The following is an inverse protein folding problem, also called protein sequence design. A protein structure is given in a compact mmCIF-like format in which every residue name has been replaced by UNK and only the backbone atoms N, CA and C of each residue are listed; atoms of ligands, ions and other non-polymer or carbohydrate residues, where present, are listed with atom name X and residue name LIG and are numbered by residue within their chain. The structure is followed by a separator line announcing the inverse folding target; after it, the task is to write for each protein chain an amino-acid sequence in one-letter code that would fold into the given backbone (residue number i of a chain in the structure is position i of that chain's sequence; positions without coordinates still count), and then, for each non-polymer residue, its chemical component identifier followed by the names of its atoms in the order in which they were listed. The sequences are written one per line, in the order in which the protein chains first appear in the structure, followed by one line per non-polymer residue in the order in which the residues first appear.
data_IF_582694639205
#
_entry.id   IF_582694639205
#
_cell.length_a   1.000
_cell.length_b   1.000
_cell.length_c   1.000
_cell.angle_alpha   90.00
_cell.angle_beta   90.00
_cell.angle_gamma   90.00
#
_symmetry.space_group_name_H-M   'P 1'
#
loop_
_entity.id
_entity.type
_entity.pdbx_description
1 polymer ?
#
# COMPACT_ATOMS: atom_id res chain seq x y z
N UNK A 1 -9.34 3.87 17.96
CA UNK A 1 -8.77 3.31 16.96
C UNK A 1 -9.47 1.77 17.04
N UNK A 2 -9.17 1.03 16.10
CA UNK A 2 -8.80 -0.77 16.68
C UNK A 2 -8.22 -1.28 16.48
N UNK A 3 -7.28 -0.79 15.03
CA UNK A 3 -5.78 -1.78 15.32
C UNK A 3 -5.19 -0.84 14.23
N UNK A 4 -4.01 -1.16 14.52
CA UNK A 4 -2.62 -0.85 13.62
C UNK A 4 -2.38 -2.16 12.59
N UNK A 5 -2.09 -2.32 10.90
CA UNK A 5 -2.16 -2.95 10.59
C UNK A 5 -0.87 -3.12 10.01
N UNK A 6 0.46 -3.62 9.54
CA UNK A 6 1.77 -3.67 9.04
C UNK A 6 1.98 -4.48 8.77
N UNK A 7 1.88 -4.93 6.89
CA UNK A 7 2.37 -5.48 6.17
C UNK A 7 4.00 -5.30 6.12
N UNK A 8 4.56 -6.27 6.84
CA UNK A 8 5.88 -6.16 7.03
C UNK A 8 6.80 -7.30 6.24
N UNK A 9 7.71 -6.62 5.62
CA UNK A 9 8.67 -7.35 4.79
C UNK A 9 10.18 -7.16 5.27
N UNK A 10 10.88 -6.15 6.11
CA UNK A 10 11.68 -5.60 6.86
C UNK A 10 12.10 -6.73 7.99
N UNK A 11 13.16 -6.67 8.64
CA UNK A 11 13.72 -6.72 10.09
C UNK A 11 12.51 -6.31 10.60
N UNK A 12 12.30 -7.38 11.82
CA UNK A 12 11.63 -7.10 13.18
C UNK A 12 11.81 -5.81 13.87
N UNK A 13 13.17 -5.29 13.85
CA UNK A 13 13.48 -3.73 14.46
C UNK A 13 13.00 -2.98 13.53
N UNK A 14 12.31 -3.08 12.55
CA UNK A 14 11.65 -1.68 12.24
C UNK A 14 10.39 -1.63 12.87
N UNK A 15 9.66 -2.60 13.55
CA UNK A 15 8.11 -2.41 13.69
C UNK A 15 8.38 -1.68 15.23
N UNK A 16 9.82 -1.11 15.63
CA UNK A 16 9.48 -0.93 16.98
C UNK A 16 8.45 0.73 17.24
N UNK A 17 8.38 1.43 16.15
CA UNK A 17 7.73 1.89 15.67
C UNK A 17 6.04 2.00 15.84
N UNK A 18 5.57 1.39 15.17
CA UNK A 18 4.09 0.29 15.31
C UNK A 18 3.67 -0.34 16.54
N UNK A 19 5.06 -0.44 17.46
CA UNK A 19 4.58 -1.18 18.52
C UNK A 19 4.34 -0.09 19.66
N UNK A 20 4.99 0.70 19.64
CA UNK A 20 4.91 2.10 20.21
C UNK A 20 3.40 3.04 20.40
N UNK A 21 2.83 3.44 19.18
CA UNK A 21 2.03 3.35 18.81
C UNK A 21 0.66 2.71 18.94
N UNK A 22 0.77 1.60 18.52
CA UNK A 22 0.04 1.01 19.10
C UNK A 22 -0.41 1.09 20.99
N UNK A 23 0.67 0.32 21.16
CA UNK A 23 0.15 0.92 23.07
C UNK A 23 0.18 2.28 23.73
N UNK A 24 0.87 3.13 22.70
CA UNK A 24 0.12 4.76 23.28
C UNK A 24 -1.24 4.45 22.79
N UNK A 25 -2.03 4.38 21.58
CA UNK A 25 -2.84 4.49 21.16
C UNK A 25 -4.17 3.41 21.87
N UNK A 26 -3.59 2.64 23.13
CA UNK A 26 -4.71 1.00 23.05
C UNK A 26 -5.08 0.42 21.77
N UNK A 27 -4.33 0.25 20.85
CA UNK A 27 -4.78 -0.32 20.03
C UNK A 27 -4.17 -1.61 19.45
N UNK A 28 -4.81 -2.68 18.96
CA UNK A 28 -4.48 -4.04 18.45
C UNK A 28 -3.16 -3.57 17.03
N UNK A 29 -2.03 -4.28 17.66
CA UNK A 29 -1.11 -3.94 16.13
C UNK A 29 -1.16 -5.67 15.90
N UNK A 30 -1.34 -5.70 14.68
CA UNK A 30 -1.56 -6.86 13.57
C UNK A 30 -0.51 -6.93 12.53
N UNK A 31 0.88 -7.91 12.71
CA UNK A 31 1.61 -7.82 11.60
C UNK A 31 1.31 -8.96 10.88
N UNK A 32 1.56 -8.56 9.64
CA UNK A 32 1.63 -9.80 8.84
C UNK A 32 3.00 -9.44 7.70
N UNK A 33 3.73 -10.70 8.60
CA UNK A 33 4.82 -11.08 7.66
C UNK A 33 5.58 -11.70 6.83
N UNK A 34 6.73 -11.68 5.69
CA UNK A 34 7.20 -12.09 5.19
C UNK A 34 8.96 -11.83 4.88
N UNK A 35 9.26 -12.71 3.80
CA UNK A 35 10.69 -12.11 3.93
C UNK A 35 12.12 -11.96 4.87
N UNK A 36 12.29 -11.19 4.91
CA UNK A 36 13.11 -10.86 6.39
C UNK A 36 12.39 -10.61 7.88
N UNK A 37 10.68 -10.60 7.54
CA UNK A 37 10.15 -10.78 8.94
C UNK A 37 9.17 -12.05 8.81
N UNK A 38 9.48 -12.46 10.37
CA UNK A 38 9.02 -13.75 10.36
C UNK A 38 7.72 -13.70 11.67
N UNK A 39 7.19 -13.79 12.42
CA UNK A 39 6.10 -13.71 13.51
C UNK A 39 7.09 -14.32 14.65
N UNK A 40 7.11 -15.01 14.59
CA UNK A 40 8.40 -15.46 15.93
C UNK A 40 9.70 -14.33 16.14
N UNK A 41 9.85 -13.92 15.28
CA UNK A 41 11.12 -12.71 15.35
C UNK A 41 10.19 -11.34 15.47
N UNK A 42 8.81 -11.58 15.60
CA UNK A 42 8.40 -10.33 15.71
C UNK A 42 8.05 -10.31 17.05
N UNK A 43 7.28 -11.25 17.67
CA UNK A 43 7.13 -11.74 19.10
C UNK A 43 8.55 -11.44 20.05
N UNK A 44 9.42 -12.11 19.81
CA UNK A 44 10.69 -11.67 20.26
C UNK A 44 11.50 -10.29 20.17
N UNK A 45 11.06 -9.49 19.51
CA UNK A 45 10.47 -7.51 19.26
C UNK A 45 10.03 -7.03 19.86
N UNK A 46 8.74 -7.33 20.20
CA UNK A 46 7.89 -6.64 20.70
C UNK A 46 7.93 -7.16 22.05
N UNK A 47 8.13 -8.42 22.65
CA UNK A 47 7.70 -8.52 24.13
C UNK A 47 8.08 -8.13 25.19
N UNK A 48 9.17 -7.08 24.90
CA UNK A 48 9.50 -6.44 25.90
C UNK A 48 8.30 -5.03 25.89
N UNK A 49 7.57 -4.72 25.11
CA UNK A 49 6.90 -3.35 25.72
C UNK A 49 5.22 -4.60 26.48
N UNK A 50 4.97 -4.35 27.62
CA UNK A 50 4.49 -5.42 28.68
C UNK A 50 2.47 -4.41 28.89
N UNK A 51 2.51 -3.36 28.30
CA UNK A 51 0.88 -3.23 27.64
C UNK A 51 0.44 -3.26 26.11
N UNK A 52 1.50 -3.69 25.18
CA UNK A 52 1.17 -3.75 24.04
C UNK A 52 0.51 -5.11 23.86
N UNK A 53 -0.61 -5.06 22.76
CA UNK A 53 -1.58 -5.93 22.29
C UNK A 53 -0.95 -6.21 20.84
N UNK A 54 -1.01 -7.22 20.72
CA UNK A 54 -0.45 -7.63 19.29
C UNK A 54 -0.50 -9.21 18.85
N UNK A 55 -0.43 -9.44 17.62
CA UNK A 55 -0.42 -10.55 17.03
C UNK A 55 0.32 -10.44 15.28
N UNK A 56 0.97 -11.44 15.62
CA UNK A 56 1.86 -11.33 14.50
C UNK A 56 1.17 -12.80 13.24
N UNK A 57 1.53 -12.62 12.33
CA UNK A 57 1.15 -13.68 11.10
C UNK A 57 2.00 -14.10 10.08
N UNK A 58 2.14 -15.56 9.98
CA UNK A 58 3.51 -15.67 8.93
C UNK A 58 2.19 -15.68 7.29
N UNK A 59 2.92 -14.75 6.59
CA UNK A 59 1.65 -14.69 5.36
C UNK A 59 2.66 -15.58 4.47
N UNK A 60 1.55 -16.77 4.39
CA UNK A 60 1.86 -17.81 3.27
C UNK A 60 2.11 -17.51 1.63
N UNK A 61 3.65 -18.09 1.39
CA UNK A 61 4.38 -18.02 -0.12
C UNK A 61 2.89 -18.06 -1.26
N UNK A 62 2.18 -19.37 -1.13
CA UNK A 62 1.15 -19.77 -1.67
C UNK A 62 -0.15 -19.05 -1.69
N UNK A 63 0.27 -17.67 -0.83
CA UNK A 63 -0.99 -17.23 -0.80
C UNK A 63 -2.54 -17.85 0.37
N UNK A 64 -3.25 -17.14 0.80
CA UNK A 64 -3.91 -17.20 2.52
C UNK A 64 -5.46 -18.21 1.77
N UNK A 65 -5.54 -19.23 2.02
CA UNK A 65 -6.79 -20.17 2.01
C UNK A 65 -7.84 -19.17 2.43
N UNK A 66 -8.75 -19.35 0.83
CA UNK A 66 -10.10 -18.63 1.53
C UNK A 66 -10.45 -17.25 0.78
N UNK A 67 -9.08 -16.65 0.86
CA UNK A 67 -9.78 -15.32 -0.05
C UNK A 67 -9.77 -15.28 -1.56
N UNK A 68 -10.46 -14.48 -2.23
CA UNK A 68 -10.48 -14.54 -3.73
C UNK A 68 -9.42 -14.55 -3.93
N UNK A 69 -9.57 -15.27 -5.75
CA UNK A 69 -8.91 -15.06 -6.34
C UNK A 69 -9.03 -13.84 -7.62
N UNK A 70 -8.26 -12.61 -7.36
CA UNK A 70 -8.50 -11.83 -7.90
C UNK A 70 -7.92 -11.27 -9.46
N UNK A 71 -8.63 -11.24 -10.62
CA UNK A 71 -8.56 -11.27 -11.65
C UNK A 71 -6.67 -10.13 -12.01
N UNK A 72 -6.88 -9.16 -11.31
CA UNK A 72 -5.73 -7.97 -11.29
C UNK A 72 -4.45 -8.84 -11.11
N UNK A 73 -4.55 -10.02 -10.17
CA UNK A 73 -3.45 -10.88 -9.92
C UNK A 73 -2.63 -12.02 -11.14
N UNK A 74 -3.56 -12.06 -11.96
CA UNK A 74 -3.30 -13.24 -13.15
C UNK A 74 -3.60 -12.33 -14.52
N UNK A 75 -4.29 -11.42 -14.63
CA UNK A 75 -4.48 -10.47 -15.92
C UNK A 75 -2.92 -9.90 -16.89
N UNK A 76 -1.95 -10.29 -15.98
CA UNK A 76 -0.92 -9.95 -17.06
C UNK A 76 -0.20 -11.49 -16.73
N UNK A 77 -0.96 -12.57 -16.51
CA UNK A 77 0.10 -13.65 -16.82
C UNK A 77 1.49 -13.75 -15.98
N UNK A 78 2.50 -14.23 -16.82
CA UNK A 78 4.01 -14.74 -16.82
C UNK A 78 4.35 -13.34 -17.91
N UNK A 79 3.97 -12.22 -17.45
CA UNK A 79 4.49 -11.34 -18.58
C UNK A 79 6.05 -10.36 -17.26
N UNK A 80 6.46 -9.74 -18.10
CA UNK A 80 7.59 -8.54 -17.47
C UNK A 80 6.68 -7.60 -16.33
N UNK A 81 5.35 -7.44 -16.65
CA UNK A 81 4.90 -6.31 -16.01
C UNK A 81 4.46 -6.63 -14.86
N UNK A 82 4.49 -8.18 -14.24
CA UNK A 82 3.69 -8.27 -13.13
C UNK A 82 4.42 -8.08 -11.85
N UNK A 83 3.71 -7.54 -10.72
CA UNK A 83 4.39 -7.41 -9.36
C UNK A 83 4.88 -8.57 -9.29
N UNK A 84 5.69 -8.90 -8.17
CA UNK A 84 6.57 -9.38 -7.46
C UNK A 84 6.43 -9.13 -5.89
N UNK A 85 5.48 -8.47 -4.94
CA UNK A 85 5.47 -8.46 -3.81
C UNK A 85 4.44 -8.41 -3.12
N UNK A 86 4.38 -8.84 -1.84
CA UNK A 86 2.86 -9.42 -1.24
C UNK A 86 2.58 -8.08 -0.09
N UNK A 87 2.86 -6.92 -0.57
CA UNK A 87 1.85 -5.66 0.13
C UNK A 87 0.92 -5.80 -0.17
N UNK A 88 -0.19 -5.80 -1.25
CA UNK A 88 -1.53 -6.05 -1.76
C UNK A 88 -2.02 -6.85 -1.14
N UNK A 89 -1.63 -8.12 -1.04
CA UNK A 89 -2.21 -9.55 -0.88
C UNK A 89 -2.20 -9.15 1.01
N UNK A 90 -1.48 -8.91 1.81
CA UNK A 90 -1.15 -8.55 3.25
C UNK A 90 -2.49 -7.65 3.80
N UNK A 91 -2.51 -6.60 2.89
CA UNK A 91 -3.32 -5.39 3.28
C UNK A 91 -4.52 -5.77 2.76
N UNK A 92 -4.85 -6.62 1.76
CA UNK A 92 -5.99 -7.15 1.93
C UNK A 92 -6.41 -8.48 2.90
N UNK A 93 -5.60 -9.01 3.11
CA UNK A 93 -5.81 -9.77 4.40
C UNK A 93 -6.33 -9.34 5.85
N UNK A 94 -5.47 -8.15 5.52
CA UNK A 94 -5.39 -7.09 6.75
C UNK A 94 -7.22 -6.55 6.85
N UNK A 95 -7.88 -6.40 5.70
CA UNK A 95 -8.79 -5.60 5.62
C UNK A 95 -10.20 -6.90 6.05
N UNK A 96 -9.89 -8.14 5.54
CA UNK A 96 -10.81 -9.28 5.76
C UNK A 96 -10.81 -9.57 7.19
N UNK A 97 -9.49 -9.01 7.81
CA UNK A 97 -9.22 -10.17 9.66
C UNK A 97 -9.99 -9.20 10.00
N UNK A 98 -9.85 -7.84 9.91
CA UNK A 98 -10.22 -6.58 10.90
C UNK A 98 -12.13 -6.72 10.53
N UNK A 99 -12.47 -7.10 8.91
CA UNK A 99 -13.93 -7.37 9.42
C UNK A 99 -14.63 -8.13 10.26
N UNK A 100 -13.69 -9.29 9.93
CA UNK A 100 -13.71 -10.97 10.93
C UNK A 100 -13.91 -10.21 12.23
N UNK A 101 -12.71 -9.65 12.73
CA UNK A 101 -12.64 -9.44 14.40
C UNK A 101 -13.58 -8.16 14.83
N UNK A 102 -14.23 -7.76 13.83
CA UNK A 102 -15.56 -6.31 14.13
C UNK A 102 -14.94 -5.24 14.39
N UNK A 103 -13.66 -5.11 13.49
CA UNK A 103 -13.26 -3.71 13.79
C UNK A 103 -13.78 -2.54 12.52
N UNK A 104 -13.87 -1.18 13.51
CA UNK A 104 -14.45 -0.09 12.38
C UNK A 104 -13.73 0.63 12.00
N UNK A 105 -12.39 1.08 12.76
CA UNK A 105 -11.63 1.59 12.20
C UNK A 105 -9.86 1.36 12.51
N UNK A 106 -9.40 1.47 11.21
CA UNK A 106 -7.93 0.09 10.93
C UNK A 106 -6.89 1.49 10.70
N UNK A 107 -5.81 1.18 11.18
CA UNK A 107 -4.40 1.82 9.94
C UNK A 107 -3.52 1.06 9.36
N UNK A 108 -3.38 1.23 8.48
CA UNK A 108 -2.26 0.32 7.48
C UNK A 108 -0.88 1.11 7.72
N UNK A 109 0.07 0.59 8.18
CA UNK A 109 1.47 1.54 8.16
C UNK A 109 2.34 0.26 7.84
N UNK A 110 3.40 1.00 7.09
CA UNK A 110 4.19 0.17 6.52
C UNK A 110 5.43 0.90 7.20
N UNK A 111 6.26 -0.71 7.31
CA UNK A 111 6.95 -0.83 8.19
C UNK A 111 8.59 0.07 8.15
N UNK A 112 8.88 0.75 7.51
CA UNK A 112 9.41 1.51 7.13
C UNK A 112 9.27 3.37 7.89
N UNK A 113 7.89 3.37 7.80
CA UNK A 113 7.48 4.71 8.20
C UNK A 113 7.07 4.94 9.38
N UNK A 114 7.40 6.19 10.15
CA UNK A 114 7.03 6.56 11.52
C UNK A 114 6.21 7.60 11.83
N UNK A 115 5.63 8.19 12.80
CA UNK A 115 4.44 9.02 12.81
C UNK A 115 4.71 9.63 14.29
N UNK A 116 5.11 10.82 14.11
CA UNK A 116 6.12 11.59 15.43
C UNK A 116 4.87 11.33 16.66
N UNK A 117 3.56 12.29 16.07
CA UNK A 117 2.72 12.32 16.70
C UNK A 117 1.48 11.03 17.11
N UNK A 118 1.72 10.04 18.04
CA UNK A 118 0.07 9.10 18.17
C UNK A 118 -1.01 10.00 17.61
N UNK A 119 -1.29 10.96 18.02
CA UNK A 119 -2.52 11.80 18.32
C UNK A 119 -3.16 12.10 15.87
N UNK A 120 -2.34 11.78 15.80
CA UNK A 120 -2.27 12.13 13.81
C UNK A 120 -3.30 10.48 13.51
N UNK A 121 -2.58 9.66 14.12
CA UNK A 121 -3.53 8.26 13.73
C UNK A 121 -5.33 8.50 14.23
N UNK A 122 -5.15 8.85 15.28
CA UNK A 122 -6.42 9.13 16.05
C UNK A 122 -7.10 10.11 15.12
N UNK A 123 -6.67 11.25 15.11
CA UNK A 123 -7.70 12.56 13.97
C UNK A 123 -7.79 12.00 12.66
N UNK A 124 -6.83 10.87 12.26
CA UNK A 124 -6.93 10.48 10.64
C UNK A 124 -8.06 9.71 10.88
N UNK A 125 -8.31 8.82 11.89
CA UNK A 125 -9.28 7.51 12.04
C UNK A 125 -10.35 8.05 12.80
N UNK A 126 -10.42 9.75 13.39
CA UNK A 126 -11.88 10.14 13.95
C UNK A 126 -12.58 10.77 12.29
N UNK A 127 -12.01 10.80 11.44
CA UNK A 127 -12.19 11.54 9.66
C UNK A 127 -13.26 10.55 8.92
N UNK A 128 -12.78 9.19 9.56
CA UNK A 128 -13.61 7.88 8.84
C UNK A 128 -14.95 7.98 9.58
N UNK A 129 -15.50 9.23 9.85
CA UNK A 129 -17.35 9.13 10.06
C UNK A 129 -17.16 9.84 8.66
N UNK A 130 -16.92 10.36 7.73
CA UNK A 130 -17.70 11.59 6.63
C UNK A 130 -16.04 10.92 5.16
N UNK A 131 -15.05 10.09 5.91
CA UNK A 131 -14.45 9.64 4.86
C UNK A 131 -14.13 8.26 4.29
N UNK A 132 -13.94 7.96 3.07
CA UNK A 132 -13.43 6.31 2.95
C UNK A 132 -12.25 6.21 3.19
N UNK A 133 -11.05 6.93 3.17
CA UNK A 133 -9.79 6.91 3.51
C UNK A 133 -9.11 7.83 3.81
N UNK A 134 -8.38 7.83 4.89
CA UNK A 134 -7.66 9.19 5.54
C UNK A 134 -6.49 8.86 5.50
N UNK A 135 -4.85 9.28 4.18
CA UNK A 135 -3.24 9.14 4.67
C UNK A 135 -3.08 10.63 5.42
N UNK A 136 -1.66 10.17 5.87
CA UNK A 136 -1.19 11.40 7.03
C UNK A 136 -0.55 11.81 5.64
N UNK A 137 0.60 12.76 5.96
CA UNK A 137 1.04 13.70 4.86
C UNK A 137 2.62 13.39 5.55
N UNK A 138 3.41 12.63 4.04
CA UNK A 138 4.48 12.56 4.27
C UNK A 138 5.37 13.26 3.96
N UNK A 139 5.85 13.81 5.44
CA UNK A 139 7.46 14.35 5.20
C UNK A 139 8.44 13.58 5.43
N UNK A 140 9.46 14.77 5.79
CA UNK A 140 10.58 14.68 5.53
C UNK A 140 11.10 14.15 4.17
N UNK A 141 11.52 12.52 3.93
CA UNK A 141 11.85 11.78 2.47
C UNK A 141 10.34 11.65 1.48
N UNK A 142 10.91 12.13 0.23
CA UNK A 142 9.16 12.16 -0.49
C UNK A 142 9.43 10.55 -0.49
N UNK A 143 7.69 10.35 -1.20
CA UNK A 143 6.88 8.96 -0.97
C UNK A 143 6.83 9.00 -2.24
N UNK A 144 7.75 8.87 -3.46
CA UNK A 144 7.43 8.99 -4.24
C UNK A 144 8.69 7.71 -5.38
N UNK A 145 7.52 7.12 -6.66
CA UNK A 145 8.33 6.53 -7.57
C UNK A 145 9.50 6.96 -8.14
N UNK A 146 10.58 6.34 -8.77
CA UNK A 146 11.92 6.44 -9.09
C UNK A 146 11.92 7.33 -9.98
N UNK A 147 11.12 7.28 -11.12
CA UNK A 147 11.17 8.56 -12.01
C UNK A 147 10.23 9.68 -11.35
N UNK A 148 9.54 9.54 -10.52
CA UNK A 148 9.13 10.72 -9.81
C UNK A 148 10.32 11.63 -8.49
N UNK A 149 11.09 10.81 -8.08
CA UNK A 149 12.38 11.14 -7.31
C UNK A 149 13.53 12.00 -8.83
N UNK A 150 13.95 11.06 -9.72
CA UNK A 150 14.49 11.63 -10.73
C UNK A 150 14.05 12.92 -11.48
N UNK A 151 12.78 12.99 -11.52
CA UNK A 151 11.98 14.87 -12.09
C UNK A 151 12.50 15.51 -10.76
N UNK A 152 12.20 15.37 -9.83
CA UNK A 152 12.78 16.18 -8.32
C UNK A 152 14.41 16.58 -8.32
N UNK A 153 15.35 15.62 -8.35
CA UNK A 153 16.18 16.03 -8.33
C UNK A 153 16.93 16.54 -9.23
N UNK A 154 15.90 16.55 -10.66
CA UNK A 154 16.32 17.25 -11.90
C UNK A 154 16.11 18.81 -11.98
N UNK A 155 15.40 19.19 -10.76
CA UNK A 155 14.87 20.81 -10.95
C UNK A 155 13.42 20.50 -11.09
N UNK A 156 12.61 19.65 -11.12
CA UNK A 156 11.07 20.21 -11.43
C UNK A 156 10.19 19.70 -10.10
N UNK A 157 9.24 20.40 -10.21
CA UNK A 157 8.47 20.27 -8.95
C UNK A 157 7.44 19.15 -9.00
N UNK A 158 7.57 18.45 -8.22
CA UNK A 158 6.78 17.30 -7.83
C UNK A 158 6.10 16.74 -7.11
N UNK A 159 4.97 17.03 -6.79
CA UNK A 159 4.21 16.70 -5.24
C UNK A 159 3.97 15.13 -5.03
N UNK A 160 3.07 14.73 -3.80
CA UNK A 160 3.23 13.48 -3.31
C UNK A 160 1.78 13.40 -3.31
N UNK A 161 1.07 11.79 -3.40
CA UNK A 161 -0.14 11.96 -3.07
C UNK A 161 -0.31 11.19 -1.61
N UNK A 162 -2.04 11.52 -1.69
CA UNK A 162 -2.28 10.40 -0.21
C UNK A 162 -2.23 9.18 -0.38
N UNK A 163 -1.04 8.36 0.24
CA UNK A 163 -1.07 7.25 0.21
C UNK A 163 0.40 7.00 -0.52
N UNK A 164 0.98 6.25 0.57
CA UNK A 164 0.87 4.47 0.71
C UNK A 164 1.06 3.93 2.49
N UNK A 165 2.48 5.17 3.05
CA UNK A 165 2.62 4.33 3.64
C UNK A 165 2.31 4.54 5.20
N UNK A 166 0.79 5.09 5.64
CA UNK A 166 -0.02 5.51 6.56
C UNK A 166 -1.21 5.87 6.23
N UNK A 167 -2.75 4.89 6.05
CA UNK A 167 -3.56 4.83 5.66
C UNK A 167 -4.85 4.50 6.92
N UNK A 168 -5.52 5.26 7.31
CA UNK A 168 -6.86 5.46 8.18
C UNK A 168 -7.84 4.90 7.29
N UNK A 169 -8.70 3.42 7.48
CA UNK A 169 -9.92 2.98 6.68
C UNK A 169 -10.80 2.59 7.58
N UNK A 170 -12.11 2.62 6.87
CA UNK A 170 -13.23 2.14 7.68
C UNK A 170 -13.16 1.01 7.57
N UNK A 171 -12.73 -0.37 8.16
CA UNK A 171 -13.18 -1.23 7.77
C UNK A 171 -14.39 -2.21 7.70
N UNK A 172 -15.25 -1.53 8.91
CA UNK A 172 -16.35 -2.27 8.65
C UNK A 172 -17.41 -2.17 7.43
N UNK A 173 -16.89 -1.09 7.09
CA UNK A 173 -18.19 -0.86 5.72
C UNK A 173 -17.20 -0.45 4.43
N UNK A 174 -15.90 -0.07 4.48
CA UNK A 174 -15.08 -0.36 2.79
C UNK A 174 -15.57 -1.62 1.90
N UNK A 175 -15.46 -1.20 0.96
CA UNK A 175 -15.77 -2.01 0.05
C UNK A 175 -14.92 -2.05 -1.01
N UNK A 176 -13.86 -1.48 -0.86
CA UNK A 176 -12.49 -1.41 -2.03
C UNK A 176 -11.16 -2.40 -1.46
N UNK A 177 -10.69 -2.48 -2.15
CA UNK A 177 -9.14 -3.42 -2.55
C UNK A 177 -8.02 -2.74 -2.67
N UNK A 178 -6.87 -3.56 -2.32
CA UNK A 178 -5.76 -3.05 -2.33
C UNK A 178 -5.05 -4.21 -3.95
N UNK A 179 -5.19 -3.99 -5.31
CA UNK A 179 -4.61 -4.90 -6.32
C UNK A 179 -3.42 -5.04 -6.60
N UNK A 180 -3.14 -5.78 -7.20
CA UNK A 180 -1.75 -6.05 -6.96
C UNK A 180 -0.81 -6.03 -8.64
N UNK A 181 -0.48 -4.81 -7.99
CA UNK A 181 0.31 -3.35 -8.83
C UNK A 181 0.89 -2.30 -7.66
N UNK A 182 2.07 -1.92 -7.94
CA UNK A 182 2.45 -0.55 -7.19
C UNK A 182 1.28 0.60 -7.41
N UNK A 183 1.34 1.41 -6.41
CA UNK A 183 0.60 2.35 -5.96
C UNK A 183 -0.97 1.51 -6.13
N UNK A 184 -0.87 0.43 -4.96
CA UNK A 184 -2.11 -0.25 -5.28
C UNK A 184 -2.97 0.50 -3.77
N UNK A 185 -2.81 1.47 -2.87
CA UNK A 185 -3.59 2.19 -2.35
C UNK A 185 -3.71 3.53 -2.96
N UNK A 186 -3.59 4.21 -4.25
CA UNK A 186 -4.28 4.57 -4.78
C UNK A 186 -5.13 4.49 -5.68
N UNK A 187 -5.55 2.88 -6.22
CA UNK A 187 -6.69 1.83 -6.36
C UNK A 187 -7.51 1.87 -5.12
N UNK A 188 -7.22 1.80 -4.76
CA UNK A 188 -7.36 1.36 -3.14
C UNK A 188 -8.33 2.76 -2.81
N UNK A 189 -8.13 3.92 -2.67
CA UNK A 189 -9.15 5.00 -3.20
C UNK A 189 -9.89 5.58 -3.75
N UNK A 190 -10.18 5.02 -4.96
CA UNK A 190 -10.87 5.09 -6.37
C UNK A 190 -12.26 4.58 -5.72
N UNK A 191 -13.52 5.30 -6.43
CA UNK A 191 -14.71 4.79 -6.48
C UNK A 191 -15.18 4.34 -7.70
N UNK A 192 -16.20 3.83 -8.04
CA UNK A 192 -16.99 3.59 -9.43
C UNK A 192 -16.61 4.25 -10.56
N UNK A 193 -16.51 5.65 -10.14
CA UNK A 193 -16.00 6.63 -11.29
C UNK A 193 -14.96 7.06 -11.35
N UNK A 194 -14.58 7.73 -10.20
CA UNK A 194 -13.82 8.36 -9.84
C UNK A 194 -13.22 8.34 -8.33
N UNK A 195 -12.53 9.37 -7.43
CA UNK A 195 -11.88 8.99 -6.22
C UNK A 195 -13.04 9.01 -5.13
N UNK A 196 -12.74 8.72 -4.70
CA UNK A 196 -13.93 8.69 -3.29
C UNK A 196 -13.66 9.80 -2.22
N UNK A 197 -14.36 9.90 -1.32
CA UNK A 197 -14.71 10.99 -0.50
C UNK A 197 -13.12 10.83 0.69
N UNK A 198 -11.84 11.20 0.37
CA UNK A 198 -10.97 10.84 0.78
C UNK A 198 -10.78 12.40 1.54
N UNK A 199 -9.45 11.81 2.98
CA UNK A 199 -8.81 13.18 3.27
C UNK A 199 -7.41 13.18 3.63
N UNK A 200 -6.78 14.20 4.22
CA UNK A 200 -5.77 13.88 4.79
C UNK A 200 -5.65 14.82 5.88
N UNK A 201 -4.90 14.12 7.25
CA UNK A 201 -4.36 14.81 8.20
C UNK A 201 -3.20 13.96 9.04
N UNK A 202 -2.61 15.12 10.06
CA UNK A 202 -1.15 14.60 10.72
C UNK A 202 -0.26 14.47 9.31
N UNK A 203 0.92 13.84 10.13
CA UNK A 203 2.33 13.90 9.70
C UNK A 203 2.98 12.14 9.87
N UNK A 204 3.37 11.76 8.77
CA UNK A 204 3.90 10.71 8.73
C UNK A 204 5.46 11.17 8.25
N UNK A 205 6.95 10.46 8.73
CA UNK A 205 7.77 10.72 7.97
C UNK A 205 8.45 9.41 7.45
N UNK A 206 8.68 9.21 6.53
CA UNK A 206 9.33 7.90 5.49
C UNK A 206 10.96 8.34 5.87
N UNK A 207 11.41 6.71 6.30
CA UNK A 207 13.07 7.05 6.25
C UNK A 207 13.83 7.00 5.25
N UNK A 208 14.74 7.77 5.22
CA UNK A 208 15.52 8.28 3.90
C UNK A 208 15.87 6.99 3.22
N UNK A 209 15.94 6.83 1.83
CA UNK A 209 16.60 5.98 1.49
C UNK A 209 17.12 6.27 -0.12
N UNK A 210 17.91 5.37 -0.63
CA UNK A 210 18.42 5.88 -2.20
C UNK A 210 17.25 5.41 -2.97
N UNK A 211 16.84 6.01 -3.67
CA UNK A 211 15.99 5.43 -4.63
C UNK A 211 16.29 5.23 -5.99
N UNK A 212 17.88 5.39 -6.55
CA UNK A 212 18.66 5.10 -7.43
C UNK A 212 19.39 3.87 -7.22
N UNK A 213 19.15 3.39 -6.02
CA UNK A 213 20.60 2.26 -5.74
C UNK A 213 19.78 0.86 -6.02
N UNK A 214 18.82 0.67 -7.07
CA UNK A 214 18.58 -0.41 -8.09
C UNK A 214 17.61 0.12 -9.43
N UNK A 215 18.50 0.07 -10.37
CA UNK A 215 17.28 0.10 -11.35
C UNK A 215 16.28 -1.22 -11.64
N UNK A 216 16.26 -1.84 -10.72
CA UNK A 216 15.19 -2.87 -10.86
C UNK A 216 14.05 -2.31 -10.31
N UNK A 217 14.17 -1.69 -9.12
CA UNK A 217 12.97 -0.62 -8.17
C UNK A 217 12.19 0.22 -9.58
N UNK A 218 12.91 1.05 -10.76
CA UNK A 218 12.13 1.38 -11.32
C UNK A 218 11.52 0.84 -12.96
N UNK A 219 11.98 -0.79 -12.62
CA UNK A 219 11.61 -1.29 -13.73
C UNK A 219 10.14 -1.79 -13.11
N UNK A 220 10.16 -2.29 -11.55
CA UNK A 220 8.94 -2.62 -10.82
C UNK A 220 7.66 -1.55 -10.44
N UNK A 221 8.33 -0.30 -10.58
CA UNK A 221 7.21 0.77 -10.68
C UNK A 221 6.62 1.12 -11.87
N UNK A 222 6.85 1.34 -12.28
CA UNK A 222 6.32 1.99 -13.89
C UNK A 222 5.40 1.40 -14.89
N UNK A 223 4.90 0.00 -14.40
CA UNK A 223 3.92 -0.30 -14.74
C UNK A 223 2.72 0.15 -13.96
N UNK A 224 2.50 0.49 -12.66
CA UNK A 224 1.92 1.00 -11.70
C UNK A 224 1.96 2.48 -11.87
N UNK A 225 3.14 3.04 -11.94
CA UNK A 225 3.13 4.53 -12.32
C UNK A 225 2.05 5.05 -13.37
N UNK A 226 2.29 4.21 -14.21
CA UNK A 226 1.47 4.55 -15.96
C UNK A 226 -0.24 3.89 -15.70
N UNK A 227 -0.63 3.38 -14.62
CA UNK A 227 -1.98 2.95 -14.36
C UNK A 227 -2.20 4.12 -13.76
N UNK A 228 -1.79 4.43 -12.32
CA UNK A 228 -2.20 5.23 -11.31
C UNK A 228 -1.81 6.66 -11.43
N UNK A 229 -0.83 7.12 -12.17
CA UNK A 229 -0.90 8.71 -12.95
C UNK A 229 -1.68 9.19 -14.30
N UNK A 230 -1.75 7.49 -14.64
CA UNK A 230 -2.78 7.74 -16.08
C UNK A 230 -4.17 8.34 -15.48
N UNK A 231 -4.52 7.47 -14.45
CA UNK A 231 -5.92 7.57 -14.26
C UNK A 231 -5.86 9.25 -13.54
N UNK A 232 -5.66 9.49 -12.68
CA UNK A 232 -4.88 10.70 -12.12
C UNK A 232 -4.82 11.78 -12.85
N UNK A 233 -4.21 12.01 -14.27
CA UNK A 233 -4.05 12.80 -15.03
C UNK A 233 -5.17 12.74 -16.01
N UNK A 234 -5.87 11.78 -15.90
CA UNK A 234 -7.43 11.75 -17.04
C UNK A 234 -8.29 12.62 -15.65
N UNK A 235 -8.47 12.37 -14.57
CA UNK A 235 -9.39 13.15 -13.51
C UNK A 235 -9.04 14.83 -13.11
N UNK A 236 -8.03 14.83 -13.55
CA UNK A 236 -7.52 16.40 -13.57
C UNK A 236 -8.00 16.99 -14.60
N UNK A 237 -8.37 16.31 -16.14
CA UNK A 237 -8.55 16.68 -17.36
C UNK A 237 -10.21 17.15 -16.92
N UNK A 238 -10.64 16.52 -16.37
CA UNK A 238 -12.41 15.96 -15.70
C UNK A 238 -12.69 14.87 -16.26
N UNK A 239 -11.65 13.98 -16.76
CA UNK A 239 -12.53 12.68 -17.22
C UNK A 239 -12.80 11.45 -16.55
N UNK A 240 -13.13 10.75 -16.86
CA UNK A 240 -13.67 9.28 -15.41
C UNK A 240 -12.72 7.93 -15.89
N UNK A 241 -13.16 7.36 -14.48
CA UNK A 241 -12.31 5.83 -15.01
C UNK A 241 -13.12 4.91 -16.28
N UNK A 242 -14.30 5.23 -17.07
CA UNK A 242 -14.58 4.66 -17.62
C UNK A 242 -14.19 5.44 -19.56
N UNK A 243 -13.75 6.56 -19.21
CA UNK A 243 -12.79 7.22 -20.60
C UNK A 243 -11.54 6.80 -20.76
N UNK A 244 -11.04 5.80 -19.43
CA UNK A 244 -9.27 5.62 -20.26
C UNK A 244 -8.99 4.21 -21.19
N UNK A 245 -9.93 4.47 -22.13
CA UNK A 245 -10.09 3.76 -23.33
C UNK A 245 -8.60 3.63 -23.81
N UNK A 246 -8.53 2.90 -24.70
CA UNK A 246 -7.17 2.29 -25.61
C UNK A 246 -6.68 3.82 -26.31
N UNK A 247 -7.46 4.48 -26.72
CA UNK A 247 -6.81 5.75 -27.86
C UNK A 247 -6.37 6.35 -26.32
N UNK A 248 -6.82 6.86 -25.25
CA UNK A 248 -6.53 7.64 -24.27
C UNK A 248 -5.35 6.71 -23.09
N UNK A 249 -4.70 5.71 -23.40
CA UNK A 249 -3.78 5.16 -22.89
C UNK A 249 -2.66 5.16 -23.69
N UNK A 250 -2.77 4.87 -25.13
CA UNK A 250 -1.87 4.95 -26.38
C UNK A 250 -1.13 6.48 -25.91
N UNK A 251 -2.18 7.99 -25.84
CA UNK A 251 -1.73 8.69 -25.79
C UNK A 251 -1.07 8.83 -24.40
N UNK A 252 -1.46 8.45 -23.46
CA UNK A 252 -0.44 8.54 -22.31
C UNK A 252 0.71 7.92 -22.39
N UNK A 253 0.80 7.14 -22.82
CA UNK A 253 2.25 6.16 -22.76
C UNK A 253 2.77 7.29 -23.93
N UNK A 254 2.53 7.62 -24.38
CA UNK A 254 3.55 8.00 -25.52
C UNK A 254 3.67 9.79 -24.78
N UNK A 255 2.77 10.52 -23.43
CA UNK A 255 2.89 11.72 -22.54
C UNK A 255 4.50 10.73 -21.86
N UNK A 256 3.62 9.75 -20.72
CA UNK A 256 5.02 9.34 -20.04
C UNK A 256 6.29 8.96 -20.56
N UNK A 257 6.76 8.70 -21.81
CA UNK A 257 7.84 8.63 -22.45
C UNK A 257 8.21 9.90 -22.58
N UNK A 258 7.77 11.03 -23.53
CA UNK A 258 8.02 12.64 -23.06
C UNK A 258 8.59 12.76 -22.27
N UNK A 259 7.98 12.65 -21.06
CA UNK A 259 8.54 13.01 -19.53
C UNK A 259 9.77 12.40 -19.10
N UNK A 260 9.70 11.27 -19.46
CA UNK A 260 11.03 10.40 -19.06
C UNK A 260 12.33 11.10 -19.79
N UNK A 261 12.13 11.62 -20.94
CA UNK A 261 12.81 11.75 -22.19
C UNK A 261 13.60 13.02 -21.53
N UNK A 262 12.69 14.32 -21.26
CA UNK A 262 12.71 15.11 -20.79
C UNK A 262 13.42 15.36 -19.54
N UNK A 263 13.67 14.11 -18.49
CA UNK A 263 13.94 14.13 -17.19
C UNK A 263 15.88 13.89 -17.64
N UNK A 264 15.83 13.05 -18.85
CA UNK A 264 16.64 12.52 -18.93
C UNK A 264 17.82 13.48 -20.00
N UNK A 265 17.16 14.45 -20.70
CA UNK A 265 17.78 15.94 -21.29
C UNK A 265 18.11 16.88 -20.00
N UNK A 266 17.55 16.79 -19.00
CA UNK A 266 17.84 17.35 -18.35
C UNK A 266 19.19 17.86 -17.30
N UNK A 267 19.51 16.09 -17.57
CA UNK A 267 20.68 15.66 -17.12
C UNK A 267 22.13 16.12 -18.06
N UNK A 268 21.94 15.16 -19.16
CA UNK A 268 22.63 15.61 -20.32
C UNK A 268 23.07 16.99 -20.79
N UNK A 269 22.04 17.98 -20.29
CA UNK A 269 22.20 19.14 -20.92
C UNK A 269 22.70 20.29 -19.86
N UNK A 270 23.19 20.16 -19.24
CA UNK A 270 24.19 20.00 -17.60
C UNK A 270 25.28 20.93 -18.35
N UNK A 271 25.65 21.94 -18.01
CA UNK A 271 27.27 22.37 -17.86
C UNK A 271 28.61 21.74 -17.49
N UNK A 272 28.12 21.21 -16.22
CA UNK A 272 28.93 20.59 -15.30
C UNK A 272 29.01 18.78 -15.77
N UNK A 273 29.92 18.34 -15.40
CA UNK A 273 30.23 16.97 -15.72
C UNK A 273 29.40 15.95 -15.26
N UNK A 274 28.81 15.21 -15.67
CA UNK A 274 27.90 14.17 -15.22
C UNK A 274 28.36 13.32 -14.13
N UNK A 275 27.79 13.55 -12.78
CA UNK A 275 28.26 13.19 -11.38
C UNK A 275 27.66 11.26 -11.71
N UNK A 276 28.35 10.82 -10.49
CA UNK A 276 27.92 9.39 -10.41
C UNK A 276 26.19 9.58 -10.27
N UNK A 277 25.88 10.36 -9.19
CA UNK A 277 24.71 10.50 -9.24
C UNK A 277 23.48 10.50 -9.95
N UNK A 278 24.48 11.26 -10.91
CA UNK A 278 23.52 11.53 -12.25
C UNK A 278 23.60 10.62 -12.93
N UNK A 279 24.63 9.28 -13.04
CA UNK A 279 24.69 7.90 -13.60
C UNK A 279 23.77 6.83 -12.65
N UNK A 280 23.68 7.01 -11.52
CA UNK A 280 22.13 5.58 -11.35
C UNK A 280 20.98 6.59 -11.81
N UNK A 281 20.94 7.88 -11.26
CA UNK A 281 19.74 8.59 -12.34
C UNK A 281 18.86 7.56 -13.29
N UNK A 282 19.97 7.94 -14.22
CA UNK A 282 20.19 7.55 -16.27
C UNK A 282 19.65 6.12 -15.89
N UNK A 283 20.61 5.83 -15.41
CA UNK A 283 20.25 4.16 -15.31
C UNK A 283 18.68 3.76 -14.79
N UNK A 284 18.24 4.46 -13.90
CA UNK A 284 17.36 3.95 -13.60
C UNK A 284 16.46 4.21 -14.10
N UNK A 285 16.10 5.26 -15.12
CA UNK A 285 15.42 6.18 -16.01
C UNK A 285 15.40 5.06 -17.30
N UNK A 286 16.32 4.29 -17.35
CA UNK A 286 16.33 3.66 -18.79
C UNK A 286 15.77 2.29 -18.25
N UNK A 287 16.02 2.16 -17.03
CA UNK A 287 15.29 0.76 -16.60
C UNK A 287 13.98 0.78 -16.92
N UNK A 288 13.36 2.13 -16.32
CA UNK A 288 11.97 2.61 -16.20
C UNK A 288 11.04 2.62 -17.88
N UNK A 289 11.93 3.30 -18.73
CA UNK A 289 11.45 3.63 -20.07
C UNK A 289 11.81 2.23 -20.70
N UNK A 290 12.99 1.65 -20.64
CA UNK A 290 12.89 -0.03 -20.81
C UNK A 290 11.39 -0.52 -20.67
N UNK A 291 11.35 -0.50 -19.23
CA UNK A 291 9.65 -1.08 -18.85
C UNK A 291 8.49 -0.85 -19.78
N UNK A 292 8.56 0.24 -19.86
CA UNK A 292 7.63 1.47 -20.56
C UNK A 292 7.58 0.73 -22.24
N UNK A 293 8.15 0.23 -22.66
CA UNK A 293 8.60 -0.24 -23.80
C UNK A 293 7.37 -1.54 -24.07
N UNK A 294 7.81 -2.57 -22.90
CA UNK A 294 6.65 -3.59 -22.99
C UNK A 294 5.25 -2.94 -22.50
N UNK A 295 4.80 -1.95 -22.44
CA UNK A 295 3.23 -1.57 -21.82
C UNK A 295 2.57 -1.21 -23.10
N UNK A 296 1.67 -1.61 -23.57
CA UNK A 296 0.54 -1.40 -24.30
C UNK A 296 -1.03 -0.96 -23.95
N UNK A 297 -1.42 0.01 -24.89
CA UNK A 297 -2.50 0.24 -24.48
C UNK A 297 -3.16 -0.61 -24.18
N UNK A 298 -3.56 -1.62 -24.82
CA UNK A 298 -4.24 -3.19 -24.39
C UNK A 298 -3.82 -3.84 -22.88
N UNK A 299 -2.67 -3.77 -22.34
CA UNK A 299 -2.53 -4.11 -20.98
C UNK A 299 -3.49 -3.37 -19.88
N UNK A 300 -2.98 -1.89 -20.32
CA UNK A 300 -3.65 -0.74 -19.60
C UNK A 300 -5.03 -0.72 -19.53
N UNK A 301 -5.84 -0.82 -20.47
CA UNK A 301 -7.24 -1.30 -20.98
C UNK A 301 -7.41 -2.94 -19.84
N UNK A 302 -7.21 -3.80 -20.56
CA UNK A 302 -7.52 -5.35 -19.90
C UNK A 302 -7.05 -5.73 -18.04
N UNK A 303 -6.17 -4.36 -17.56
CA UNK A 303 -5.96 -4.18 -15.66
C UNK A 303 -7.16 -3.19 -15.55
N UNK A 304 -7.49 -2.59 -16.20
CA UNK A 304 -8.43 -1.52 -15.57
C UNK A 304 -10.37 -2.53 -15.10
N UNK A 305 -10.34 -3.30 -16.52
CA UNK A 305 -11.66 -4.17 -16.83
C UNK A 305 -11.33 -5.33 -15.72
N UNK A 306 -10.20 -5.81 -15.73
CA UNK A 306 -9.84 -6.58 -14.44
C UNK A 306 -10.24 -5.90 -13.22
N UNK A 307 -9.48 -4.94 -13.12
CA UNK A 307 -9.71 -4.56 -11.58
C UNK A 307 -11.70 -3.57 -11.57
N UNK A 308 -12.33 -3.53 -12.18
CA UNK A 308 -13.68 -3.20 -11.81
C UNK A 308 -14.50 -4.57 -11.98
N UNK A 309 -14.15 -5.83 -12.55
CA UNK A 309 -14.92 -7.07 -12.09
C UNK A 309 -14.54 -7.17 -10.91
N UNK A 310 -12.92 -7.25 -10.53
CA UNK A 310 -12.64 -7.42 -9.13
C UNK A 310 -13.36 -6.76 -7.87
N UNK A 311 -13.82 -5.34 -8.15
CA UNK A 311 -14.16 -4.68 -7.19
C UNK A 311 -15.48 -5.03 -7.02
N UNK A 312 -16.41 -5.95 -7.72
CA UNK A 312 -17.83 -6.44 -7.90
C UNK A 312 -17.68 -8.06 -6.97
N UNK A 313 -16.48 -8.78 -7.34
CA UNK A 313 -16.61 -9.80 -6.52
C UNK A 313 -15.82 -9.58 -5.01
N UNK A 314 -14.95 -9.14 -4.71
CA UNK A 314 -14.50 -8.39 -3.40
C UNK A 314 -15.63 -7.87 -2.71
N UNK A 315 -16.39 -6.94 -3.37
CA UNK A 315 -18.01 -6.64 -2.52
C UNK A 315 -18.73 -7.86 -2.05
N UNK A 316 -18.39 -8.36 -2.65
CA UNK A 316 -19.49 -9.49 -2.72
C UNK A 316 -18.94 -10.57 -1.31
N UNK A 317 -17.95 -10.98 -1.56
CA UNK A 317 -17.17 -11.41 -1.04
C UNK A 317 -17.36 -10.74 0.88
N UNK A 318 -16.73 -9.52 0.75
CA UNK A 318 -16.81 -8.10 1.67
C UNK A 318 -18.52 -8.87 2.73
N UNK A 319 -19.23 -8.75 1.77
CA UNK A 319 -20.64 -8.37 2.41
C UNK A 319 -21.11 -9.88 2.92
N UNK A 320 -20.66 -11.15 2.56
CA UNK A 320 -20.10 -12.31 3.19
C UNK A 320 -19.87 -12.80 4.36
N UNK A 321 -18.88 -11.38 4.87
CA UNK A 321 -18.06 -11.62 5.82
C UNK A 321 -19.30 -11.54 7.22
N UNK A 322 -19.24 -12.11 8.27
CA UNK A 322 -19.90 -11.74 9.47
C UNK A 322 -18.41 -11.79 10.30
N UNK A 323 -18.60 -10.08 11.21
CA UNK A 323 -18.18 -10.02 12.69
C UNK A 323 -18.35 -11.27 13.45
N UNK A 324 -17.22 -12.02 14.00
CA UNK A 324 -17.32 -13.10 14.66
C UNK A 324 -18.05 -12.08 16.17
N UNK A 325 -18.52 -12.75 16.72
CA UNK A 325 -19.04 -12.95 17.88
C UNK A 325 -18.22 -13.69 19.47
N UNK A 326 -18.16 -12.70 20.28
CA UNK A 326 -16.82 -12.79 21.30
C UNK A 326 -16.58 -14.16 21.45
N UNK A 327 -15.98 -14.57 21.58
CA UNK A 327 -15.27 -16.19 21.75
C UNK A 327 -14.92 -16.43 23.15
N UNK A 328 -14.74 -18.13 23.62
CA UNK A 328 -14.15 -18.58 24.56
C UNK A 328 -12.99 -17.38 25.77
N UNK A 329 -13.39 -17.65 26.80
CA UNK A 329 -12.58 -16.53 27.53
C UNK A 329 -10.83 -17.20 27.26
N UNK A 330 -10.26 -15.94 27.08
CA UNK A 330 -8.90 -16.09 26.38
C UNK A 330 -8.07 -16.13 24.76
N UNK A 331 -9.11 -15.80 23.89
CA UNK A 331 -9.19 -15.62 22.64
C UNK A 331 -9.50 -14.61 22.41
N UNK A 332 -8.51 -13.71 21.62
CA UNK A 332 -8.54 -12.56 20.88
C UNK A 332 -9.36 -12.67 19.15
N UNK A 333 -10.35 -11.82 19.21
CA UNK A 333 -10.88 -12.34 18.06
C UNK A 333 -10.12 -12.26 17.08
N UNK A 334 -9.13 -11.56 16.50
CA UNK A 334 -8.11 -11.90 15.65
C UNK A 334 -7.31 -12.99 15.69
N UNK A 335 -6.85 -13.62 16.64
CA UNK A 335 -6.51 -14.94 16.96
C UNK A 335 -7.38 -15.60 15.85
N UNK A 336 -8.66 -15.83 16.23
CA UNK A 336 -9.76 -16.71 16.26
C UNK A 336 -9.70 -16.36 14.58
N UNK A 337 -9.99 -15.08 14.25
CA UNK A 337 -9.61 -14.98 12.71
C UNK A 337 -8.87 -15.39 11.67
N UNK A 338 -7.57 -15.02 12.09
CA UNK A 338 -6.36 -15.60 11.54
C UNK A 338 -6.30 -17.24 11.47
N UNK A 339 -6.98 -18.13 12.79
CA UNK A 339 -7.12 -19.24 12.55
C UNK A 339 -8.13 -19.80 11.27
N UNK A 340 -9.13 -19.01 10.81
CA UNK A 340 -10.17 -19.21 10.16
C UNK A 340 -9.68 -19.01 8.56
N UNK A 341 -8.76 -18.32 8.43
CA UNK A 341 -8.15 -18.62 7.26
C UNK A 341 -6.82 -19.44 7.14
N UNK A 342 -6.59 -20.68 8.28
CA UNK A 342 -5.40 -21.43 7.93
C UNK A 342 -4.32 -20.97 8.50
N UNK A 343 -4.09 -19.79 8.92
CA UNK A 343 -2.96 -19.17 9.60
C UNK A 343 -2.81 -19.34 11.37
N UNK A 344 -1.33 -19.12 11.48
CA UNK A 344 -0.67 -19.74 13.06
C UNK A 344 -0.75 -18.30 13.59
N UNK A 345 -1.51 -17.66 14.39
CA UNK A 345 -1.19 -16.56 14.86
C UNK A 345 -0.03 -16.79 16.05
N UNK A 346 0.80 -16.02 16.43
CA UNK A 346 1.80 -15.83 17.68
C UNK A 346 1.75 -14.46 18.13
N UNK A 347 1.42 -14.30 19.63
CA UNK A 347 1.21 -13.17 19.90
C UNK A 347 1.01 -13.03 21.59
N UNK A 348 0.46 -12.12 22.20
CA UNK A 348 -0.01 -11.38 23.79
C UNK A 348 -1.23 -11.12 23.15
N UNK A 349 -2.26 -12.30 23.93
CA UNK A 349 -3.34 -11.84 24.09
C UNK A 349 -3.34 -10.90 25.38
N UNK A 350 -4.11 -9.95 25.94
CA UNK A 350 -4.62 -9.72 26.98
C UNK A 350 -5.20 -10.43 27.67
N UNK A 351 -4.76 -10.95 29.25
CA UNK A 351 -5.50 -11.46 30.06
C UNK A 351 -6.69 -10.12 30.33
N UNK A 352 -8.05 -10.24 29.89
CA UNK A 352 -9.17 -10.10 30.03
C UNK A 352 -9.15 -9.58 32.04
N UNK A 353 -9.13 -8.56 32.76
CA UNK A 353 -9.10 -8.55 34.04
C UNK A 353 -10.60 -8.47 34.19
N UNK A 354 -10.89 -9.71 35.35
CA UNK A 354 -11.88 -10.01 35.50
C UNK A 354 -12.93 -8.71 36.26
N UNK A 355 -14.18 -8.57 35.75
CA UNK A 355 -14.91 -7.53 35.46
C UNK A 355 -15.03 -6.94 37.07
#
# INVERSE_FOLDING_TARGET
MDAIIVPSARRAASLKEAGRLAEELDAVLLVLCSRHSDAASVVRALSERPKLRFTAVDFPAAGVPRLPVLDTSTVLGESRLKRRTDTSAKRNLGLVLARVAGWKRVVFLDDDITVPEATDLERAAALLGTRDGVGLHIGGFPDNSVVCHANRETGAKQDTFIGGGALAVPADRIDSFFPEIYNEDWFFLLGETMLRPVGQVGVARQREYDPFASPDRARSEEFGDVLAEGLFALFDDGGKIGDADWAYWKKFLEARRAFIDEIQSRIENREDSISLRDKHILESLNASKGRLGYIQPVHCVRYIEAWQRDRVRWRAFMNGIRPMRPGAPGETPIDVAARRFGLVPLGRPLELAPA
#
